data_IF_590265096442
#
_entry.id   IF_590265096442
#
_cell.length_a   1.000
_cell.length_b   1.000
_cell.length_c   1.000
_cell.angle_alpha   90.00
_cell.angle_beta   90.00
_cell.angle_gamma   90.00
#
_symmetry.space_group_name_H-M   'P 1'
#
loop_
_entity.id
_entity.type
_entity.pdbx_description
1 polymer ?
#
# COMPACT_ATOMS: atom_id res chain seq x y z
N UNK A 1 -21.96 12.41 23.48
CA UNK A 1 -22.38 11.42 22.42
C UNK A 1 -20.79 11.25 21.49
N UNK A 2 -20.84 9.64 21.36
CA UNK A 2 -20.02 9.38 20.89
C UNK A 2 -19.71 9.80 18.83
N UNK A 3 -18.72 10.31 18.71
CA UNK A 3 -18.38 10.83 17.62
C UNK A 3 -17.89 10.11 16.99
N UNK A 4 -18.41 10.15 15.30
CA UNK A 4 -17.97 9.61 14.48
C UNK A 4 -16.51 9.73 13.63
N UNK A 5 -16.00 8.99 13.37
CA UNK A 5 -14.37 9.13 12.54
C UNK A 5 -15.05 8.57 10.94
N UNK A 6 -14.56 9.61 10.13
CA UNK A 6 -14.36 8.51 8.53
C UNK A 6 -12.59 8.72 8.00
N UNK A 7 -12.51 7.69 7.80
CA UNK A 7 -11.32 7.80 6.50
C UNK A 7 -11.48 7.45 5.02
N UNK A 8 -10.67 8.00 4.28
CA UNK A 8 -10.57 6.89 2.93
C UNK A 8 -8.74 7.11 1.94
N UNK A 9 -8.78 5.58 1.79
CA UNK A 9 -7.39 5.44 1.68
C UNK A 9 -7.67 5.38 -0.38
N UNK A 10 -7.49 6.25 -0.64
CA UNK A 10 -7.13 6.10 -2.47
C UNK A 10 -5.94 5.98 -3.18
N UNK A 11 -6.04 5.29 -3.96
CA UNK A 11 -5.33 5.02 -5.33
C UNK A 11 -5.77 5.20 -6.51
N UNK A 12 -5.08 5.06 -7.80
CA UNK A 12 -4.96 5.46 -8.96
C UNK A 12 -6.59 4.41 -9.66
N UNK A 13 -6.93 3.15 -8.90
CA UNK A 13 -7.96 2.23 -8.93
C UNK A 13 -9.04 2.11 -8.35
N UNK A 14 -8.98 2.45 -7.06
CA UNK A 14 -9.97 2.38 -6.43
C UNK A 14 -9.93 3.23 -5.18
N UNK A 15 -10.82 3.84 -4.36
CA UNK A 15 -10.59 4.26 -2.94
C UNK A 15 -11.63 3.41 -1.93
N UNK A 16 -11.25 2.93 -1.56
CA UNK A 16 -12.17 2.64 0.19
C UNK A 16 -11.96 3.53 1.12
N UNK A 17 -13.34 3.80 1.87
CA UNK A 17 -14.01 4.29 2.95
C UNK A 17 -14.14 3.41 3.82
N UNK A 18 -14.52 4.28 5.56
CA UNK A 18 -14.69 3.68 6.60
C UNK A 18 -15.04 4.21 7.75
N UNK A 19 -16.38 4.14 8.11
CA UNK A 19 -16.93 5.35 8.87
C UNK A 19 -17.02 4.24 10.49
N UNK A 20 -16.68 4.91 11.42
CA UNK A 20 -16.50 3.65 12.64
C UNK A 20 -16.61 5.21 13.66
N UNK A 21 -16.60 4.30 15.05
CA UNK A 21 -16.52 4.64 16.37
C UNK A 21 -15.06 4.62 16.51
N UNK A 22 -14.75 5.60 18.02
CA UNK A 22 -13.72 5.60 18.87
C UNK A 22 -13.18 3.81 19.47
N UNK A 23 -14.38 3.21 19.77
CA UNK A 23 -14.12 1.56 19.72
C UNK A 23 -14.15 0.64 18.42
N UNK A 24 -13.17 1.32 17.50
CA UNK A 24 -13.25 0.46 16.41
C UNK A 24 -14.21 0.24 15.56
N UNK A 25 -15.90 -0.08 16.41
CA UNK A 25 -16.73 -0.26 15.88
C UNK A 25 -17.16 0.20 14.49
N UNK A 26 -17.20 -0.33 13.12
CA UNK A 26 -17.53 0.29 11.99
C UNK A 26 -19.64 0.72 11.75
N UNK A 27 -19.70 1.60 11.28
CA UNK A 27 -21.13 1.90 10.77
C UNK A 27 -21.23 1.97 9.35
N UNK A 28 -20.12 2.17 8.53
CA UNK A 28 -20.33 2.58 7.13
C UNK A 28 -18.52 2.17 6.63
N UNK A 29 -18.99 1.35 5.43
CA UNK A 29 -17.96 1.04 4.51
C UNK A 29 -18.21 1.30 2.69
N UNK A 30 -17.51 1.90 2.34
CA UNK A 30 -18.01 2.16 0.76
C UNK A 30 -16.44 2.01 0.29
N UNK A 31 -16.80 2.10 -1.34
CA UNK A 31 -15.43 1.79 -2.41
C UNK A 31 -16.17 2.23 -3.46
N UNK A 32 -15.25 3.39 -3.74
CA UNK A 32 -15.24 4.43 -5.07
C UNK A 32 -14.30 4.05 -6.41
N UNK A 33 -14.65 4.38 -7.38
CA UNK A 33 -13.10 4.86 -8.09
C UNK A 33 -11.81 5.13 -7.70
N UNK A 34 -11.14 5.42 -8.72
CA UNK A 34 -9.46 5.94 -8.20
C UNK A 34 -9.33 7.36 -7.84
N UNK A 35 -9.03 7.62 -6.56
CA UNK A 35 -9.45 9.25 -6.75
C UNK A 35 -8.05 9.93 -6.60
N UNK A 36 -6.75 9.46 -6.91
CA UNK A 36 -5.13 9.90 -7.04
C UNK A 36 -5.00 10.65 -8.34
N UNK A 37 -5.15 12.07 -7.90
CA UNK A 37 -5.05 13.05 -8.84
C UNK A 37 -3.93 13.00 -10.37
N UNK A 38 -2.61 11.78 -9.60
CA UNK A 38 -1.93 12.10 -10.76
C UNK A 38 -2.52 11.50 -11.94
N UNK A 39 -3.51 11.05 -11.75
CA UNK A 39 -3.84 9.46 -12.61
C UNK A 39 -5.82 9.47 -13.12
N UNK A 40 -5.76 10.85 -12.02
CA UNK A 40 -7.94 10.53 -12.59
C UNK A 40 -7.88 12.31 -12.57
N UNK A 41 -8.61 12.71 -13.19
CA UNK A 41 -9.05 14.24 -13.25
C UNK A 41 -9.55 14.71 -11.95
N UNK A 42 -8.89 16.17 -11.46
CA UNK A 42 -9.70 16.85 -10.09
C UNK A 42 -10.73 16.37 -9.86
N UNK A 43 -11.82 16.59 -10.37
CA UNK A 43 -13.46 16.52 -10.88
C UNK A 43 -13.74 15.31 -10.25
N UNK A 44 -13.62 14.63 -11.06
CA UNK A 44 -13.84 13.03 -11.02
C UNK A 44 -13.41 12.59 -9.16
N UNK A 45 -11.88 12.57 -8.68
CA UNK A 45 -11.58 12.13 -8.09
C UNK A 45 -12.18 12.69 -6.62
N UNK A 46 -12.99 14.25 -6.72
CA UNK A 46 -13.63 14.95 -5.62
C UNK A 46 -14.85 14.39 -5.66
N UNK A 47 -15.93 14.27 -6.74
CA UNK A 47 -16.79 13.13 -6.97
C UNK A 47 -16.53 11.87 -6.04
N UNK A 48 -15.69 11.25 -6.40
CA UNK A 48 -15.50 9.91 -5.89
C UNK A 48 -15.45 9.96 -4.57
N UNK A 49 -14.70 11.24 -3.99
CA UNK A 49 -14.80 11.16 -2.30
C UNK A 49 -16.10 11.77 -1.83
N UNK A 50 -16.42 12.48 -2.33
CA UNK A 50 -17.62 13.16 -2.07
C UNK A 50 -18.71 11.86 -1.90
N UNK A 51 -19.17 10.65 -2.72
CA UNK A 51 -20.17 9.90 -3.36
C UNK A 51 -19.82 9.02 -2.28
N UNK A 52 -18.74 8.33 -1.70
CA UNK A 52 -18.07 7.45 -0.80
C UNK A 52 -18.31 8.17 0.58
N UNK A 53 -18.04 9.12 0.97
CA UNK A 53 -18.75 10.20 2.18
C UNK A 53 -19.74 9.87 2.45
N UNK A 54 -20.89 10.49 1.69
CA UNK A 54 -22.26 10.01 1.94
C UNK A 54 -23.02 8.66 1.66
N UNK A 55 -21.92 7.74 0.72
CA UNK A 55 -22.95 6.33 1.08
C UNK A 55 -22.36 5.72 2.76
N UNK A 56 -21.11 6.31 3.01
CA UNK A 56 -20.85 6.02 4.48
C UNK A 56 -21.86 6.19 5.94
N UNK A 57 -22.20 7.67 5.18
CA UNK A 57 -23.02 8.45 6.61
C UNK A 57 -24.37 7.57 5.93
N UNK A 58 -24.70 7.16 4.74
CA UNK A 58 -26.40 6.70 4.61
C UNK A 58 -26.75 5.27 5.13
N UNK A 59 -25.64 4.54 5.29
CA UNK A 59 -25.23 3.00 5.98
C UNK A 59 -25.20 3.36 7.56
N UNK A 60 -24.84 4.30 7.61
CA UNK A 60 -24.83 4.65 9.52
C UNK A 60 -26.37 5.14 9.92
N UNK A 61 -27.19 5.70 9.10
CA UNK A 61 -28.43 6.52 9.49
C UNK A 61 -27.86 7.30 10.24
N UNK A 62 -26.33 8.28 10.27
CA UNK A 62 -25.66 9.39 10.53
C UNK A 62 -26.12 10.54 9.88
N UNK A 63 -25.99 11.22 10.77
CA UNK A 63 -25.99 12.84 10.41
C UNK A 63 -24.47 13.62 10.48
N UNK A 64 -24.02 14.58 8.82
CA UNK A 64 -22.89 14.67 8.72
C UNK A 64 -22.03 15.79 10.11
N UNK A 65 -23.12 16.17 10.83
CA UNK A 65 -22.72 17.23 12.12
C UNK A 65 -21.89 15.51 13.32
N UNK A 66 -22.31 14.65 12.90
CA UNK A 66 -21.96 13.69 13.92
C UNK A 66 -20.24 12.92 13.39
N UNK A 67 -19.79 13.37 12.24
CA UNK A 67 -18.36 12.96 12.02
C UNK A 67 -17.38 14.28 12.67
N UNK A 68 -16.56 13.70 13.76
CA UNK A 68 -15.55 14.57 14.35
C UNK A 68 -14.70 15.25 13.48
N UNK A 69 -14.17 13.88 12.33
CA UNK A 69 -13.04 14.31 11.55
C UNK A 69 -12.91 13.08 10.26
N UNK A 70 -12.74 14.08 9.18
CA UNK A 70 -12.35 12.93 7.75
C UNK A 70 -11.72 13.07 7.81
N UNK A 71 -10.21 11.91 7.24
CA UNK A 71 -8.83 11.98 7.07
C UNK A 71 -8.70 11.41 5.90
N UNK A 72 -7.96 12.19 4.31
CA UNK A 72 -7.73 11.69 3.38
C UNK A 72 -6.60 10.92 3.33
N UNK A 73 -6.09 9.84 2.61
CA UNK A 73 -4.96 9.35 2.57
C UNK A 73 -4.60 9.46 0.86
N UNK A 74 -4.79 9.95 0.18
CA UNK A 74 -4.68 9.77 -0.98
C UNK A 74 -3.44 10.63 -1.22
N UNK A 75 -2.50 10.07 -2.12
CA UNK A 75 -0.82 10.42 -2.85
C UNK A 75 -1.01 11.41 -3.57
N UNK A 76 -0.90 12.44 -3.78
CA UNK A 76 -1.14 13.59 -4.59
C UNK A 76 -2.65 14.49 -4.98
N UNK A 77 -3.26 13.79 -3.91
CA UNK A 77 -4.93 14.43 -3.46
C UNK A 77 -4.88 15.98 -3.63
N UNK A 78 -5.69 16.55 -4.01
CA UNK A 78 -5.15 18.06 -4.04
C UNK A 78 -6.56 19.22 -4.13
N UNK A 79 -7.98 18.17 -5.19
CA UNK A 79 -8.99 18.77 -5.32
C UNK A 79 -9.26 19.45 -3.78
N UNK A 80 -10.04 20.81 -4.07
CA UNK A 80 -10.84 21.30 -2.99
C UNK A 80 -11.97 20.67 -2.20
N UNK A 81 -12.70 20.41 -1.47
CA UNK A 81 -13.66 19.88 -1.11
C UNK A 81 -14.85 20.61 -0.76
N UNK A 82 -15.29 21.71 -0.98
CA UNK A 82 -15.73 22.80 -0.31
C UNK A 82 -16.96 22.48 0.04
N UNK A 83 -18.06 21.53 -0.47
CA UNK A 83 -19.02 20.68 -0.38
C UNK A 83 -19.26 20.10 0.94
N UNK A 84 -18.12 19.16 1.41
CA UNK A 84 -17.71 18.77 2.52
C UNK A 84 -16.74 19.32 3.07
N UNK A 85 -16.41 20.50 3.38
CA UNK A 85 -16.18 20.98 4.21
C UNK A 85 -17.07 21.55 4.93
N UNK A 86 -18.00 22.22 4.32
CA UNK A 86 -19.20 22.94 4.81
C UNK A 86 -20.39 21.75 5.28
N UNK A 87 -20.81 20.46 4.77
CA UNK A 87 -21.03 19.77 5.39
C UNK A 87 -20.70 19.05 6.54
N UNK A 88 -19.66 18.78 6.84
CA UNK A 88 -18.44 17.73 7.89
C UNK A 88 -18.27 19.27 9.23
N UNK A 89 -18.14 20.59 8.22
CA UNK A 89 -17.45 21.55 9.09
C UNK A 89 -15.78 21.84 8.41
N UNK A 90 -15.43 23.01 8.23
CA UNK A 90 -14.09 23.02 8.18
C UNK A 90 -13.01 22.77 8.36
N UNK A 91 -12.81 22.72 9.48
CA UNK A 91 -11.73 21.92 10.58
C UNK A 91 -11.86 20.47 10.79
N UNK A 92 -12.95 19.71 9.76
CA UNK A 92 -12.53 18.53 10.52
C UNK A 92 -12.20 17.49 8.98
N UNK A 93 -11.87 18.38 7.91
CA UNK A 93 -11.71 17.78 6.96
C UNK A 93 -9.82 18.03 6.53
N UNK A 94 -9.29 16.54 7.03
CA UNK A 94 -8.16 16.81 6.82
C UNK A 94 -7.62 15.78 5.63
N UNK A 95 -5.80 16.24 5.50
CA UNK A 95 -5.38 15.13 4.48
C UNK A 95 -3.79 15.06 5.13
N UNK A 96 -3.29 13.59 4.92
CA UNK A 96 -2.44 13.06 5.72
C UNK A 96 -1.42 12.24 4.59
N UNK A 97 0.07 11.61 4.49
CA UNK A 97 0.46 10.96 3.48
C UNK A 97 0.01 9.47 3.96
N UNK A 98 0.63 8.56 3.11
CA UNK A 98 0.24 7.58 2.71
C UNK A 98 0.84 6.64 3.58
N UNK A 99 2.26 7.30 3.90
CA UNK A 99 2.91 6.82 4.81
C UNK A 99 2.58 6.38 6.03
N UNK A 100 1.50 7.22 6.70
CA UNK A 100 1.42 6.88 8.14
C UNK A 100 -0.02 5.56 8.03
N UNK A 101 -0.47 5.64 6.61
CA UNK A 101 -1.85 4.54 6.88
C UNK A 101 -0.97 3.12 6.14
N UNK A 102 0.06 3.65 5.91
CA UNK A 102 0.67 2.04 5.64
C UNK A 102 1.21 1.52 6.92
N UNK A 103 2.12 2.28 7.68
CA UNK A 103 2.75 2.27 8.76
C UNK A 103 1.65 1.57 10.04
N UNK A 104 0.54 2.01 10.24
CA UNK A 104 -0.32 1.87 10.68
C UNK A 104 -1.03 0.16 10.49
N UNK A 105 -1.45 -0.11 8.87
CA UNK A 105 -1.75 -0.89 8.26
C UNK A 105 -0.69 -2.40 8.53
N UNK A 106 0.94 -2.39 8.50
CA UNK A 106 1.64 -2.87 8.62
C UNK A 106 1.69 -3.55 9.92
N UNK A 107 1.79 -2.28 10.84
CA UNK A 107 2.75 -2.92 12.32
C UNK A 107 1.76 -2.72 13.40
N UNK A 108 0.12 -1.95 13.15
CA UNK A 108 -0.54 -2.08 14.68
C UNK A 108 0.56 -1.27 15.81
N UNK A 109 0.82 -0.89 15.78
CA UNK A 109 1.94 -0.39 16.68
C UNK A 109 2.46 0.84 16.90
N UNK A 110 2.91 1.55 18.08
CA UNK A 110 3.20 2.87 18.03
C UNK A 110 4.17 3.14 17.93
N UNK A 111 5.31 2.01 17.16
CA UNK A 111 6.42 2.07 16.88
C UNK A 111 7.05 1.31 15.71
N UNK A 112 8.45 0.77 15.26
CA UNK A 112 8.41 0.07 14.40
C UNK A 112 8.76 0.59 12.51
N UNK A 113 8.57 -0.41 11.67
CA UNK A 113 9.30 -0.06 10.57
C UNK A 113 8.40 -0.47 9.70
N UNK A 114 7.75 0.24 8.74
CA UNK A 114 7.33 -0.52 7.27
C UNK A 114 7.47 -0.04 6.40
N UNK A 115 7.64 -1.47 5.24
CA UNK A 115 8.13 -1.28 4.17
C UNK A 115 6.82 -1.27 3.13
N UNK A 116 6.59 -0.48 2.59
CA UNK A 116 5.45 -0.50 1.20
C UNK A 116 6.53 -1.30 0.16
N UNK A 117 5.97 -1.67 -0.97
CA UNK A 117 6.17 -2.20 -2.33
C UNK A 117 5.01 -2.65 -3.26
N UNK A 118 4.41 -1.57 -3.50
CA UNK A 118 3.54 -1.70 -4.97
C UNK A 118 4.25 -1.04 -5.50
N UNK A 119 3.54 -0.51 -7.26
CA UNK A 119 3.54 0.12 -8.00
C UNK A 119 5.03 1.29 -8.02
N UNK A 120 5.15 1.74 -6.87
CA UNK A 120 6.58 2.21 -5.80
C UNK A 120 7.15 1.48 -5.00
N UNK A 121 7.92 2.10 -4.02
CA UNK A 121 8.27 1.63 -2.49
C UNK A 121 9.34 2.54 -1.90
N UNK A 122 8.95 2.75 -0.41
CA UNK A 122 9.74 3.59 0.48
C UNK A 122 9.46 2.52 1.64
N UNK A 123 10.26 3.04 2.65
CA UNK A 123 9.99 2.93 4.01
C UNK A 123 10.20 3.73 4.55
N UNK A 124 9.22 3.62 6.34
CA UNK A 124 9.04 4.64 7.27
C UNK A 124 9.27 3.63 8.47
N UNK A 125 9.50 4.36 9.08
CA UNK A 125 9.65 4.10 11.00
C UNK A 125 9.34 5.17 11.79
N UNK A 126 8.92 4.67 12.81
CA UNK A 126 9.14 5.37 14.33
C UNK A 126 9.74 4.75 15.44
N UNK A 127 10.58 5.19 16.21
CA UNK A 127 10.93 4.51 17.62
C UNK A 127 10.06 4.47 18.82
N UNK A 128 10.79 3.80 19.41
CA UNK A 128 10.05 4.22 21.21
C UNK A 128 9.74 5.38 21.32
N UNK A 129 10.95 6.38 21.11
CA UNK A 129 11.17 7.59 21.47
C UNK A 129 10.27 8.84 20.64
N UNK A 130 9.00 8.21 19.85
CA UNK A 130 8.66 9.52 18.53
C UNK A 130 9.36 9.63 17.59
N UNK A 131 10.88 9.20 17.20
CA UNK A 131 11.27 9.99 16.08
C UNK A 131 11.23 9.22 15.08
N UNK A 132 10.94 9.87 13.94
CA UNK A 132 10.64 9.31 12.44
C UNK A 132 11.74 9.47 11.37
N UNK A 133 11.48 8.41 10.79
CA UNK A 133 12.82 8.23 9.60
C UNK A 133 11.69 7.76 8.25
N UNK A 134 12.43 7.92 6.85
CA UNK A 134 11.69 7.96 6.09
C UNK A 134 12.85 7.56 4.65
N UNK A 135 13.32 6.36 3.98
CA UNK A 135 14.00 5.95 3.04
C UNK A 135 12.85 5.80 1.94
N UNK A 136 13.06 6.04 0.58
CA UNK A 136 13.11 5.96 -0.61
C UNK A 136 11.67 6.95 -0.99
N UNK A 137 10.78 6.65 -1.93
CA UNK A 137 9.62 7.36 -2.52
C UNK A 137 10.31 8.26 -3.53
N UNK A 138 11.62 8.26 -3.85
CA UNK A 138 11.79 9.47 -5.16
C UNK A 138 11.44 9.00 -6.05
N UNK A 139 10.24 8.37 -6.74
CA UNK A 139 10.25 7.98 -7.98
C UNK A 139 10.58 6.95 -8.62
N UNK A 140 10.04 6.25 -9.68
CA UNK A 140 10.77 5.55 -10.71
C UNK A 140 11.60 5.91 -11.46
N UNK A 141 12.42 6.95 -11.80
CA UNK A 141 13.46 7.26 -12.18
C UNK A 141 14.59 7.01 -11.34
N UNK A 142 14.42 7.49 -10.16
CA UNK A 142 15.51 8.00 -9.14
C UNK A 142 15.67 6.91 -7.74
N UNK A 143 14.18 6.25 -7.73
CA UNK A 143 14.42 5.03 -6.73
C UNK A 143 13.26 4.37 -6.74
N UNK A 144 12.55 3.83 -6.07
CA UNK A 144 11.70 2.46 -5.87
C UNK A 144 11.72 1.19 -6.21
N UNK A 145 13.44 0.75 -5.45
CA UNK A 145 13.87 -0.17 -5.54
C UNK A 145 12.92 -1.20 -4.99
N UNK A 146 12.71 -2.21 -5.51
CA UNK A 146 12.35 -3.48 -4.75
C UNK A 146 10.95 -3.16 -5.51
N UNK A 147 10.46 -2.29 -5.77
CA UNK A 147 8.61 -2.30 -6.00
C UNK A 147 8.37 -3.05 -7.19
N UNK A 148 7.23 -3.24 -7.89
CA UNK A 148 6.89 -3.76 -8.52
C UNK A 148 7.15 -3.43 -10.17
N UNK A 149 7.12 -2.17 -10.17
CA UNK A 149 7.99 -1.21 -11.54
C UNK A 149 9.79 -1.57 -11.48
N UNK A 150 10.37 -1.98 -9.94
CA UNK A 150 11.67 -2.16 -10.33
C UNK A 150 11.74 -3.64 -10.79
N UNK A 151 10.63 -4.32 -10.44
CA UNK A 151 10.92 -6.08 -10.72
C UNK A 151 10.51 -6.04 -11.65
N UNK A 152 9.68 -5.43 -12.68
CA UNK A 152 9.52 -5.69 -13.95
C UNK A 152 10.82 -5.38 -14.63
N UNK A 153 11.22 -3.82 -14.19
CA UNK A 153 12.79 -2.72 -14.90
C UNK A 153 13.68 -4.50 -14.63
N UNK A 154 13.69 -4.85 -13.98
CA UNK A 154 14.61 -6.14 -13.33
C UNK A 154 14.97 -7.11 -14.40
N UNK A 155 13.29 -7.25 -14.29
CA UNK A 155 12.92 -8.57 -15.17
C UNK A 155 13.54 -8.31 -16.70
N UNK A 156 13.00 -7.35 -17.04
CA UNK A 156 13.31 -6.95 -18.78
C UNK A 156 14.99 -6.70 -18.97
N UNK A 157 15.62 -6.28 -18.04
CA UNK A 157 17.51 -6.40 -17.87
C UNK A 157 17.62 -7.27 -18.15
N UNK A 158 17.01 -8.76 -17.32
CA UNK A 158 17.75 -10.12 -17.50
C UNK A 158 17.06 -10.53 -18.41
N UNK A 159 15.86 -10.78 -19.56
CA UNK A 159 15.76 -11.04 -20.50
C UNK A 159 16.78 -10.60 -21.54
N UNK A 160 16.88 -9.32 -21.38
CA UNK A 160 17.84 -8.92 -22.91
C UNK A 160 19.12 -9.38 -22.46
N UNK A 161 19.80 -9.62 -20.92
CA UNK A 161 20.86 -10.72 -21.17
C UNK A 161 20.67 -11.66 -21.65
N UNK A 162 19.88 -12.38 -21.35
CA UNK A 162 19.90 -14.10 -21.43
C UNK A 162 19.40 -13.99 -23.10
N UNK A 163 18.88 -13.22 -23.99
CA UNK A 163 18.81 -12.96 -25.55
C UNK A 163 20.77 -12.68 -25.98
N UNK A 164 21.00 -11.82 -25.38
CA UNK A 164 22.42 -11.70 -25.92
C UNK A 164 23.28 -12.85 -25.76
N UNK A 165 23.45 -13.68 -24.68
CA UNK A 165 23.97 -14.60 -24.14
C UNK A 165 23.82 -16.21 -25.24
N UNK A 166 22.13 -15.72 -25.61
CA UNK A 166 21.90 -16.89 -26.75
C UNK A 166 21.11 -17.88 -25.55
N UNK A 167 20.59 -18.07 -24.54
CA UNK A 167 19.68 -18.64 -23.27
C UNK A 167 18.45 -18.25 -23.88
N UNK A 168 17.59 -19.35 -24.20
CA UNK A 168 16.38 -19.12 -25.06
C UNK A 168 14.94 -19.74 -23.88
N UNK A 169 14.30 -19.64 -24.06
CA UNK A 169 12.96 -20.92 -23.75
C UNK A 169 12.72 -21.05 -22.28
N UNK A 170 13.23 -19.65 -21.36
CA UNK A 170 13.20 -20.17 -20.09
C UNK A 170 11.32 -19.87 -19.80
N UNK A 171 10.93 -19.90 -18.95
CA UNK A 171 9.93 -19.64 -18.21
C UNK A 171 9.51 -18.25 -18.19
N UNK A 172 10.55 -17.18 -17.54
CA UNK A 172 10.27 -15.75 -17.56
C UNK A 172 10.41 -15.61 -19.14
N UNK A 173 10.78 -16.07 -19.81
CA UNK A 173 11.15 -15.18 -21.67
C UNK A 173 9.51 -15.53 -21.64
N UNK A 174 8.83 -16.68 -21.75
CA UNK A 174 7.36 -17.01 -22.08
C UNK A 174 6.55 -16.33 -21.22
N UNK A 175 6.64 -16.03 -20.12
CA UNK A 175 5.45 -15.55 -19.01
C UNK A 175 5.63 -14.27 -19.54
N UNK A 176 6.77 -13.52 -19.92
CA UNK A 176 6.61 -12.43 -20.16
C UNK A 176 5.73 -11.46 -21.13
N UNK A 177 6.40 -12.50 -22.30
CA UNK A 177 6.05 -12.67 -23.86
C UNK A 177 4.87 -12.42 -23.91
N UNK A 178 4.11 -13.08 -23.18
CA UNK A 178 2.64 -14.05 -23.28
C UNK A 178 1.94 -12.34 -22.62
N UNK A 179 2.05 -11.90 -21.61
CA UNK A 179 1.93 -10.59 -20.96
C UNK A 179 2.04 -9.21 -21.39
N UNK A 180 3.15 -9.35 -22.59
CA UNK A 180 3.30 -8.10 -23.20
C UNK A 180 2.36 -8.30 -24.54
N UNK A 181 2.17 -9.63 -25.04
CA UNK A 181 1.27 -9.91 -26.51
C UNK A 181 2.61 -9.55 -27.49
N UNK A 182 4.01 -10.25 -27.34
CA UNK A 182 5.04 -10.11 -28.15
C UNK A 182 5.19 -11.17 -28.68
N UNK A 183 6.01 -11.12 -29.96
CA UNK A 183 6.54 -12.88 -30.58
C UNK A 183 7.92 -12.88 -29.99
N UNK A 184 8.86 -12.86 -29.53
CA UNK A 184 9.75 -12.31 -29.51
C UNK A 184 10.68 -11.36 -28.20
N UNK A 185 12.01 -11.89 -27.20
CA UNK A 185 12.52 -10.92 -26.61
C UNK A 185 13.07 -9.75 -27.44
N UNK A 186 13.34 -9.96 -28.42
CA UNK A 186 13.95 -8.47 -29.07
C UNK A 186 12.93 -7.67 -29.53
N UNK A 187 11.12 -7.97 -29.50
CA UNK A 187 10.47 -7.20 -29.92
C UNK A 187 10.06 -6.06 -28.91
N UNK A 188 10.85 -6.67 -27.40
CA UNK A 188 10.52 -5.68 -26.13
C UNK A 188 11.15 -4.27 -26.51
N UNK A 189 12.25 -4.66 -27.44
CA UNK A 189 13.24 -3.31 -27.67
C UNK A 189 12.59 -1.94 -28.26
N UNK A 190 11.46 -2.82 -29.14
CA UNK A 190 10.27 -1.82 -29.93
C UNK A 190 9.30 -1.33 -28.87
N UNK A 191 8.89 -1.96 -28.21
CA UNK A 191 7.72 -1.89 -27.36
C UNK A 191 7.94 -0.91 -26.34
N UNK A 192 9.45 -0.73 -25.59
CA UNK A 192 9.90 0.35 -24.66
C UNK A 192 9.80 1.63 -25.48
N UNK A 193 9.55 2.18 -26.87
CA UNK A 193 9.35 3.44 -27.29
C UNK A 193 8.14 3.57 -27.31
N UNK A 194 7.01 2.60 -27.31
CA UNK A 194 5.35 2.84 -27.04
C UNK A 194 5.14 3.85 -26.30
N UNK A 195 4.49 4.82 -26.67
CA UNK A 195 3.51 5.46 -25.85
C UNK A 195 2.59 5.22 -24.58
N UNK A 196 2.06 3.99 -25.15
CA UNK A 196 0.82 3.28 -24.35
C UNK A 196 1.95 2.21 -23.20
N UNK A 197 3.19 2.16 -23.69
CA UNK A 197 3.88 1.46 -22.15
C UNK A 197 4.22 2.44 -21.05
N UNK A 198 2.99 2.47 -20.44
CA UNK A 198 3.04 2.95 -19.28
C UNK A 198 4.11 2.41 -18.06
N UNK A 199 4.76 3.04 -16.86
CA UNK A 199 4.81 2.86 -15.34
C UNK A 199 4.12 1.24 -15.05
N UNK A 200 2.63 1.73 -15.22
CA UNK A 200 1.38 0.42 -14.46
C UNK A 200 1.99 -0.83 -15.24
N UNK A 201 2.00 -0.77 -16.90
CA UNK A 201 2.54 -1.86 -17.46
C UNK A 201 3.76 -2.55 -17.06
N UNK A 202 4.67 -1.71 -16.98
CA UNK A 202 6.14 -2.35 -16.53
C UNK A 202 5.87 -3.08 -14.89
N UNK A 203 5.37 -2.19 -14.14
CA UNK A 203 5.17 -2.78 -12.89
C UNK A 203 4.27 -3.73 -12.67
N UNK A 204 3.49 -4.04 -13.84
CA UNK A 204 2.61 -5.29 -13.97
C UNK A 204 3.38 -7.05 -14.05
N UNK A 205 4.76 -6.55 -15.06
CA UNK A 205 5.51 -7.69 -15.13
C UNK A 205 6.19 -8.92 -14.10
N UNK A 206 5.97 -7.79 -12.35
CA UNK A 206 5.96 -8.37 -11.64
C UNK A 206 5.27 -9.85 -11.39
N UNK A 207 4.21 -9.86 -12.11
CA UNK A 207 2.97 -11.01 -12.29
C UNK A 207 3.88 -12.19 -12.86
N UNK A 208 4.49 -11.63 -14.00
CA UNK A 208 5.14 -12.80 -14.94
C UNK A 208 6.45 -13.13 -13.91
N UNK A 209 7.16 -12.69 -13.65
CA UNK A 209 7.82 -12.55 -12.59
C UNK A 209 7.78 -13.82 -11.49
N UNK A 210 6.60 -13.53 -10.85
CA UNK A 210 5.83 -14.25 -9.76
C UNK A 210 5.52 -15.93 -10.31
N UNK A 211 4.98 -15.82 -11.44
CA UNK A 211 4.50 -16.91 -12.25
C UNK A 211 5.95 -18.05 -12.68
N UNK A 212 6.72 -17.25 -12.87
CA UNK A 212 8.10 -17.60 -13.71
C UNK A 212 8.80 -18.38 -12.25
N UNK A 213 8.74 -17.99 -11.32
CA UNK A 213 9.63 -18.27 -10.06
C UNK A 213 8.99 -19.40 -9.42
N UNK A 214 7.51 -18.99 -8.97
CA UNK A 214 6.66 -20.21 -9.37
C UNK A 214 6.63 -21.70 -9.94
N UNK A 215 7.22 -21.39 -11.12
CA UNK A 215 7.37 -22.46 -11.68
C UNK A 215 8.84 -22.45 -12.01
N UNK A 216 9.85 -22.19 -10.92
CA UNK A 216 11.22 -22.66 -10.84
C UNK A 216 11.94 -22.17 -11.53
N UNK A 217 11.84 -21.10 -12.17
CA UNK A 217 12.79 -20.26 -13.22
C UNK A 217 14.09 -19.61 -12.31
N UNK A 218 15.56 -19.73 -12.60
CA UNK A 218 15.82 -19.61 -11.66
C UNK A 218 16.31 -17.93 -12.02
N UNK A 219 16.41 -17.32 -13.23
CA UNK A 219 16.39 -15.64 -13.46
C UNK A 219 14.87 -15.23 -13.02
N UNK A 220 13.87 -15.63 -12.61
CA UNK A 220 13.15 -15.16 -12.12
C UNK A 220 13.20 -15.11 -10.13
N UNK A 221 13.62 -16.10 -9.90
CA UNK A 221 14.21 -16.31 -8.55
C UNK A 221 15.01 -14.92 -8.14
N UNK A 222 15.97 -14.96 -9.39
CA UNK A 222 17.41 -13.73 -9.12
C UNK A 222 16.92 -12.72 -9.06
N UNK A 223 16.02 -12.21 -10.00
CA UNK A 223 14.90 -10.66 -10.19
C UNK A 223 14.44 -10.75 -8.61
N UNK A 224 13.57 -11.65 -8.18
CA UNK A 224 12.78 -11.61 -6.78
C UNK A 224 13.92 -11.27 -5.34
N UNK A 225 14.76 -12.16 -5.75
CA UNK A 225 16.00 -11.86 -4.84
C UNK A 225 16.78 -10.61 -4.43
N UNK A 226 17.09 -10.22 -5.60
CA UNK A 226 17.49 -8.62 -6.27
C UNK A 226 16.43 -7.67 -5.31
N UNK A 227 15.11 -7.63 -5.72
CA UNK A 227 14.63 -6.83 -5.20
C UNK A 227 14.33 -7.05 -3.92
N UNK A 228 14.08 -7.79 -3.33
CA UNK A 228 14.05 -8.18 -1.59
C UNK A 228 15.20 -7.65 -1.04
N UNK A 229 16.10 -7.83 -1.57
CA UNK A 229 17.03 -7.08 -1.10
C UNK A 229 17.06 -5.63 -0.91
N UNK A 230 16.89 -5.36 -1.83
CA UNK A 230 16.53 -3.72 -2.20
C UNK A 230 15.43 -3.06 -1.28
N UNK A 231 14.67 -3.96 -1.02
CA UNK A 231 13.83 -3.55 0.50
C UNK A 231 14.43 -3.55 1.65
N UNK A 232 15.09 -4.55 1.65
CA UNK A 232 15.76 -4.65 3.09
C UNK A 232 16.80 -3.24 3.15
N UNK A 233 17.23 -3.06 2.42
CA UNK A 233 18.11 -1.99 2.37
C UNK A 233 17.54 -0.51 2.68
N UNK A 234 16.27 -0.47 2.32
CA UNK A 234 15.50 0.58 2.91
C UNK A 234 15.12 0.51 4.41
N UNK A 235 14.50 -0.35 4.46
CA UNK A 235 14.97 -0.87 6.11
C UNK A 235 15.56 -0.50 7.14
N UNK A 236 16.94 -1.19 6.33
CA UNK A 236 18.59 -0.68 6.85
C UNK A 236 18.13 0.97 7.15
N UNK A 237 18.51 1.60 5.83
CA UNK A 237 18.67 2.81 5.98
C UNK A 237 17.52 3.97 7.26
N UNK A 238 16.21 3.42 7.12
CA UNK A 238 15.49 3.61 8.35
C UNK A 238 15.78 3.34 9.81
N UNK A 239 16.38 1.74 9.70
CA UNK A 239 17.00 1.93 11.55
C UNK A 239 17.84 2.74 11.69
N UNK A 240 19.16 2.70 10.63
CA UNK A 240 20.11 3.47 11.06
C UNK A 240 19.77 4.81 11.38
N UNK A 241 18.98 5.18 11.16
CA UNK A 241 18.19 6.79 11.73
C UNK A 241 17.59 6.88 13.09
N UNK A 242 17.25 5.89 13.28
CA UNK A 242 16.65 5.26 14.74
C UNK A 242 16.86 4.65 15.78
N UNK A 243 16.36 4.81 17.05
CA UNK A 243 16.85 3.82 17.74
C UNK A 243 15.90 2.80 17.35
N UNK A 244 16.72 1.33 16.66
CA UNK A 244 15.80 0.44 15.93
C UNK A 244 15.98 -1.15 17.07
N UNK A 245 16.73 -0.79 18.15
CA UNK A 245 16.37 -2.54 19.03
C UNK A 245 15.63 -3.00 19.44
N UNK A 246 15.08 -4.35 18.89
CA UNK A 246 14.41 -5.06 19.15
C UNK A 246 12.77 -4.09 17.98
N UNK A 247 12.69 -3.19 17.30
CA UNK A 247 11.83 -2.37 16.50
C UNK A 247 10.82 -3.94 15.58
N UNK A 248 9.72 -3.62 15.03
CA UNK A 248 9.24 -4.43 14.48
C UNK A 248 9.39 -4.03 13.08
N UNK A 249 9.49 -4.74 11.54
CA UNK A 249 9.57 -4.54 10.77
C UNK A 249 8.25 -5.35 10.00
N UNK A 250 7.80 -4.57 9.19
CA UNK A 250 6.87 -5.53 8.56
C UNK A 250 6.55 -4.52 6.70
N UNK A 251 6.78 -6.04 6.02
CA UNK A 251 6.31 -5.48 4.35
C UNK A 251 5.16 -5.39 3.94
N UNK A 252 4.47 -4.37 3.08
CA UNK A 252 3.19 -4.47 2.69
C UNK A 252 3.28 -4.20 1.58
N UNK A 253 2.19 -4.35 1.03
CA UNK A 253 1.42 -3.39 -0.32
C UNK A 253 1.47 -4.25 -1.14
N UNK A 254 1.50 -4.20 -2.90
CA UNK A 254 1.01 -5.30 -3.85
C UNK A 254 2.02 -6.32 -4.15
N UNK A 255 3.57 -6.08 -3.78
CA UNK A 255 4.38 -7.32 -3.85
C UNK A 255 4.64 -8.50 -2.40
N UNK A 256 3.80 -7.61 -1.51
CA UNK A 256 3.98 -8.64 -0.14
C UNK A 256 3.39 -9.94 -0.54
N UNK A 257 2.19 -9.42 -1.40
CA UNK A 257 0.71 -10.14 -1.87
C UNK A 257 1.45 -11.74 -2.55
N UNK A 258 2.55 -11.75 -3.36
CA UNK A 258 3.46 -13.14 -3.55
C UNK A 258 3.36 -13.93 -2.82
N UNK A 259 3.57 -13.80 -1.56
CA UNK A 259 3.55 -14.81 0.36
C UNK A 259 4.77 -14.67 0.51
N UNK A 260 5.45 -16.10 1.00
CA UNK A 260 6.26 -16.67 1.37
C UNK A 260 7.15 -16.88 0.02
N UNK A 261 6.90 -16.82 -0.97
CA UNK A 261 7.89 -16.62 -2.39
C UNK A 261 9.02 -15.47 -2.56
N UNK A 262 8.43 -14.32 -1.56
CA UNK A 262 8.93 -13.31 -1.93
C UNK A 262 9.05 -12.52 -0.67
N UNK A 263 8.48 -12.67 0.73
CA UNK A 263 7.97 -12.01 1.88
C UNK A 263 9.26 -13.08 2.84
N UNK A 264 9.79 -14.18 1.90
CA UNK A 264 10.48 -15.20 3.26
C UNK A 264 12.26 -14.47 2.41
N UNK A 265 11.87 -14.50 0.90
CA UNK A 265 13.51 -13.60 0.94
C UNK A 265 13.64 -12.00 1.19
N UNK A 266 12.81 -11.71 1.63
CA UNK A 266 12.76 -9.97 2.42
C UNK A 266 13.15 -10.29 3.70
N UNK A 267 12.87 -11.28 4.32
CA UNK A 267 12.93 -11.60 5.97
C UNK A 267 14.39 -12.08 5.66
N UNK A 268 14.95 -13.07 5.14
CA UNK A 268 16.34 -13.04 5.46
C UNK A 268 17.32 -12.15 4.77
N UNK A 269 17.23 -11.82 3.92
CA UNK A 269 17.78 -10.07 3.63
C UNK A 269 17.92 -9.20 5.03
N UNK A 270 16.78 -9.32 5.28
CA UNK A 270 16.33 -8.06 6.15
C UNK A 270 17.11 -8.88 7.51
N UNK A 271 16.99 -10.09 8.15
CA UNK A 271 17.72 -10.40 9.56
C UNK A 271 19.46 -10.39 8.97
N UNK A 272 20.04 -10.24 7.77
CA UNK A 272 21.68 -10.06 7.43
C UNK A 272 21.80 -8.68 7.93
N UNK A 273 20.91 -7.99 7.14
CA UNK A 273 21.09 -6.19 7.38
C UNK A 273 21.23 -5.72 8.47
N UNK A 274 19.65 -6.03 8.68
CA UNK A 274 19.58 -5.44 10.37
C UNK A 274 19.31 -6.51 11.36
N UNK A 275 20.16 -7.30 11.85
CA UNK A 275 19.69 -8.09 12.33
C UNK A 275 19.22 -7.87 13.85
N UNK A 276 19.04 -6.16 14.50
CA UNK A 276 18.69 -6.02 15.76
C UNK A 276 17.45 -5.97 15.38
N UNK A 277 16.58 -5.64 14.48
CA UNK A 277 14.86 -5.91 13.88
C UNK A 277 14.40 -7.24 13.97
N UNK A 278 13.05 -6.79 14.35
CA UNK A 278 12.31 -8.28 14.36
C UNK A 278 11.19 -8.24 12.93
N UNK A 279 11.42 -9.44 11.78
CA UNK A 279 10.22 -9.27 11.11
C UNK A 279 9.02 -9.88 11.43
N UNK A 280 8.12 -9.44 11.10
CA UNK A 280 6.95 -9.42 11.68
C UNK A 280 5.58 -9.15 10.47
N UNK A 281 4.55 -10.25 9.74
CA UNK A 281 3.76 -9.91 8.62
C UNK A 281 2.53 -8.80 9.05
N UNK A 282 3.07 -8.69 7.72
CA UNK A 282 1.58 -6.91 7.74
C UNK A 282 0.38 -7.40 8.22
N UNK A 283 -0.23 -6.91 9.05
CA UNK A 283 -1.52 -7.32 9.56
C UNK A 283 -2.74 -6.92 9.22
N UNK A 284 -3.21 -5.91 8.59
CA UNK A 284 -4.45 -5.10 7.87
C UNK A 284 -3.73 -4.45 6.69
N UNK A 285 -5.38 -4.15 6.15
CA UNK A 285 -5.22 -3.59 5.09
C UNK A 285 -5.37 -1.94 5.06
N UNK A 286 -4.59 -1.43 4.32
CA UNK A 286 -4.60 0.31 4.02
C UNK A 286 -6.21 0.77 4.29
N UNK A 287 -6.78 0.56 4.60
CA UNK A 287 -7.81 1.57 4.53
C UNK A 287 -8.40 1.61 6.29
N UNK A 288 -7.95 0.30 6.64
CA UNK A 288 -7.78 0.03 8.44
C UNK A 288 -6.55 0.29 8.99
N UNK A 289 -5.65 0.32 8.33
CA UNK A 289 -4.31 1.29 8.83
C UNK A 289 -4.82 2.91 8.74
N UNK A 290 -5.60 3.38 7.90
CA UNK A 290 -6.20 5.02 7.67
C UNK A 290 -6.75 4.87 9.37
N UNK A 291 -7.54 4.02 9.33
CA UNK A 291 -8.34 3.91 10.98
C UNK A 291 -7.56 3.97 11.75
N UNK A 292 -6.86 3.21 12.02
CA UNK A 292 -6.05 3.11 13.13
C UNK A 292 -4.87 3.87 13.45
N UNK A 293 -4.79 4.96 12.45
CA UNK A 293 -3.94 5.88 12.62
C UNK A 293 -4.55 7.07 13.41
N UNK A 294 -6.01 7.28 12.95
CA UNK A 294 -6.89 7.91 13.46
C UNK A 294 -7.38 8.20 15.06
N UNK A 295 -7.59 6.96 15.05
CA UNK A 295 -7.75 6.25 16.39
C UNK A 295 -6.89 6.90 17.46
N UNK A 296 -5.29 6.23 16.49
CA UNK A 296 -4.32 6.55 17.47
C UNK A 296 -3.50 7.65 18.03
N UNK A 297 -3.96 8.60 16.54
CA UNK A 297 -3.03 10.36 16.87
C UNK A 297 -3.87 11.15 17.08
N UNK A 298 -5.37 10.69 16.69
CA UNK A 298 -6.56 12.06 16.75
C UNK A 298 -7.52 11.59 17.95
N UNK A 299 -7.65 10.44 17.96
CA UNK A 299 -8.94 10.17 19.02
C UNK A 299 -7.97 9.31 20.38
N UNK A 300 -6.89 9.63 20.49
CA UNK A 300 -6.04 9.06 21.39
C UNK A 300 -6.15 7.71 22.15
N UNK A 301 -6.09 6.30 21.35
CA UNK A 301 -6.69 5.65 21.20
C UNK A 301 -5.77 4.12 21.78
N UNK A 302 -5.89 3.79 22.73
CA UNK A 302 -4.78 2.66 22.74
C UNK A 302 -5.10 1.31 21.27
N UNK A 303 -4.61 1.46 20.11
CA UNK A 303 -4.80 0.51 19.42
C UNK A 303 -4.04 -0.42 19.44
N UNK A 304 -3.13 -1.01 20.17
CA UNK A 304 -2.82 -2.45 20.65
C UNK A 304 -4.12 -2.77 21.65
N UNK A 305 -4.89 -2.24 22.13
CA UNK A 305 -5.76 -3.02 23.20
C UNK A 305 -6.45 -4.09 22.05
N UNK A 306 -6.75 -4.94 23.60
CA UNK A 306 -7.51 -6.23 22.47
C UNK A 306 -9.20 -5.27 21.51
N UNK A 307 -9.62 -6.25 20.97
CA UNK A 307 -11.03 -5.70 19.96
C UNK A 307 -10.84 -4.59 19.32
N UNK A 308 -9.92 -3.65 19.47
CA UNK A 308 -10.16 -2.35 18.73
C UNK A 308 -9.64 -2.74 17.31
N UNK A 309 -8.71 -3.16 17.03
CA UNK A 309 -8.17 -3.68 15.10
C UNK A 309 -9.24 -4.82 14.84
N UNK A 310 -9.47 -5.88 15.86
CA UNK A 310 -10.38 -6.51 15.00
C UNK A 310 -12.14 -6.46 14.67
N UNK A 311 -12.01 -5.04 15.38
CA UNK A 311 -13.67 -4.34 15.15
C UNK A 311 -13.74 -3.81 13.88
N UNK A 312 -12.42 -3.04 13.58
CA UNK A 312 -12.17 -2.00 12.15
C UNK A 312 -12.36 -3.86 10.98
N UNK A 313 -11.90 -4.84 11.44
CA UNK A 313 -12.28 -5.44 10.20
C UNK A 313 -13.60 -6.41 10.15
N UNK A 314 -14.32 -6.20 11.30
CA UNK A 314 -15.47 -7.07 10.97
C UNK A 314 -16.61 -6.33 10.12
N UNK A 315 -17.05 -6.80 9.29
CA UNK A 315 -17.75 -6.29 8.05
C UNK A 315 -19.05 -6.06 8.89
N UNK A 316 -19.77 -4.82 8.76
CA UNK A 316 -21.39 -4.70 9.41
C UNK A 316 -22.23 -6.02 9.52
N UNK A 317 -22.16 -6.43 10.99
CA UNK A 317 -23.03 -7.69 10.63
C UNK A 317 -24.75 -7.05 10.44
N UNK A 318 -25.37 -7.18 9.53
CA UNK A 318 -26.85 -6.91 9.18
C UNK A 318 -27.36 -7.40 10.40
N UNK A 319 -28.38 -6.74 10.86
CA UNK A 319 -29.35 -6.94 12.32
C UNK A 319 -30.69 -8.13 11.37
N UNK A 320 -30.05 -9.57 11.45
CA UNK A 320 -30.83 -10.51 12.04
C UNK A 320 -31.79 -9.93 11.85
N UNK A 321 -32.65 -10.00 10.91
CA UNK A 321 -34.18 -9.92 11.11
C UNK A 321 -34.56 -11.08 12.17
N UNK A 322 -34.94 -11.00 12.84
CA UNK A 322 -36.14 -11.40 13.54
C UNK A 322 -37.21 -10.96 13.27
N UNK A 323 -37.35 -12.30 12.49
CA UNK A 323 -39.42 -12.26 12.12
C UNK A 323 -39.55 -13.39 13.49
N UNK A 324 -40.52 -12.66 14.61
CA UNK A 324 -41.46 -13.11 15.16
C UNK A 324 -42.66 -13.50 14.75
#
# INVERSE_FOLDING_TARGET
MNGLYLVCDGGGTKTDFLLFEKTGRVRGRAQGAGANANFVPPAEAAHTVYAGVMECLAQAGAAPAQVREFVLFIPGFRPALPELETLLGSGNVRQLGDEKNAFYAALCAPCGIAVLSGTGSFATGRDKAGRTATAGGWGPLFSDEGSGYHIGVLCVSRLALLHDTHVTGTHLDKNVLEMLGLPDVLSIRDAAYRPDLTRRHVARLSYAVERSAREGDANACAVLDEAACALARLAATVAGQLDADGLPVALTGGVARMGELFTGRFRRALEHLVPQCVYQPAKYSPVVGAALCVLSESAGVDITAPGVAENLMKEKMGEAHVDG
#
